data_IF_071025609458
#
_entry.id   IF_071025609458
#
_cell.length_a   1.000
_cell.length_b   1.000
_cell.length_c   1.000
_cell.angle_alpha   90.00
_cell.angle_beta   90.00
_cell.angle_gamma   90.00
#
_symmetry.space_group_name_H-M   'P 1'
#
loop_
_entity.id
_entity.type
_entity.pdbx_description
1 polymer ?
#
# COMPACT_ATOMS: atom_id res chain seq x y z
N UNK A 1 -1.34 -45.84 2.58
CA UNK A 1 -1.60 -44.96 2.71
C UNK A 1 -3.20 -44.41 3.29
N UNK A 2 -2.83 -44.71 4.78
CA UNK A 2 -4.26 -44.18 5.45
C UNK A 2 -5.30 -43.51 4.91
N UNK A 3 -6.70 -43.71 4.35
CA UNK A 3 -7.49 -42.60 4.45
C UNK A 3 -7.61 -42.03 5.52
N UNK A 4 -7.44 -40.38 5.05
CA UNK A 4 -7.98 -39.33 6.31
C UNK A 4 -9.43 -39.64 6.26
N UNK A 5 -10.02 -39.79 7.12
CA UNK A 5 -11.21 -39.52 7.25
C UNK A 5 -11.27 -38.34 7.43
N UNK A 6 -11.80 -37.86 7.06
CA UNK A 6 -12.01 -36.10 7.09
C UNK A 6 -13.57 -35.82 7.75
N UNK A 7 -13.70 -35.81 8.77
CA UNK A 7 -14.72 -36.04 9.62
C UNK A 7 -14.75 -34.45 10.01
N UNK A 8 -16.22 -33.54 9.58
CA UNK A 8 -16.28 -32.16 10.05
C UNK A 8 -16.35 -31.94 11.58
N UNK A 9 -15.66 -31.92 12.56
CA UNK A 9 -16.02 -31.89 13.87
C UNK A 9 -16.41 -30.29 14.08
N UNK A 10 -15.66 -29.48 13.61
CA UNK A 10 -16.17 -27.79 13.71
C UNK A 10 -17.50 -27.50 13.37
N UNK A 11 -17.82 -26.91 14.69
CA UNK A 11 -19.10 -25.81 14.72
C UNK A 11 -18.71 -24.44 15.01
N UNK A 12 -19.33 -23.76 14.31
CA UNK A 12 -20.03 -22.10 14.08
C UNK A 12 -21.14 -21.57 14.99
N UNK A 13 -20.80 -21.75 16.01
CA UNK A 13 -22.49 -21.01 16.78
C UNK A 13 -22.21 -19.83 17.04
N UNK A 14 -23.54 -19.63 16.68
CA UNK A 14 -24.42 -17.67 15.84
C UNK A 14 -25.66 -17.23 17.00
N UNK A 15 -25.48 -16.55 17.44
CA UNK A 15 -26.35 -15.76 18.33
C UNK A 15 -28.04 -16.11 17.36
N UNK A 16 -28.84 -16.45 18.28
CA UNK A 16 -30.26 -16.14 17.89
C UNK A 16 -30.60 -14.67 17.51
N UNK A 17 -29.78 -13.49 18.03
CA UNK A 17 -30.03 -12.28 17.76
C UNK A 17 -29.55 -12.00 16.47
N UNK A 18 -28.53 -13.01 15.68
CA UNK A 18 -27.72 -12.12 14.52
C UNK A 18 -27.41 -13.03 13.77
N UNK A 19 -28.53 -14.07 13.96
CA UNK A 19 -28.15 -15.21 12.32
C UNK A 19 -28.66 -14.83 11.29
N UNK A 20 -29.30 -13.83 11.39
CA UNK A 20 -29.84 -13.44 10.07
C UNK A 20 -29.30 -12.40 9.35
N UNK A 21 -28.12 -11.77 10.17
CA UNK A 21 -26.77 -10.80 9.35
C UNK A 21 -25.71 -11.89 8.29
N UNK A 22 -26.15 -13.25 8.72
CA UNK A 22 -25.09 -14.14 8.12
C UNK A 22 -25.69 -14.48 7.01
N UNK A 23 -25.06 -13.61 5.72
CA UNK A 23 -25.67 -14.38 4.22
C UNK A 23 -24.26 -15.01 3.84
N UNK A 24 -23.70 -15.45 4.08
CA UNK A 24 -23.00 -17.07 3.40
C UNK A 24 -21.94 -17.62 4.37
N UNK A 25 -22.32 -18.95 4.18
CA UNK A 25 -21.54 -20.11 5.17
C UNK A 25 -20.73 -21.05 3.85
N UNK A 26 -19.23 -21.16 4.60
CA UNK A 26 -18.66 -21.98 3.39
C UNK A 26 -17.54 -23.31 4.25
N UNK A 27 -17.34 -24.38 3.54
CA UNK A 27 -16.39 -25.00 3.65
C UNK A 27 -15.20 -25.10 2.56
N UNK A 28 -13.52 -24.14 3.49
CA UNK A 28 -12.75 -23.90 2.47
C UNK A 28 -11.46 -25.04 2.46
N UNK A 29 -11.09 -25.69 1.10
CA UNK A 29 -10.25 -26.32 1.29
C UNK A 29 -9.15 -25.31 1.48
N UNK A 30 -7.72 -25.54 2.43
CA UNK A 30 -6.65 -24.87 2.66
C UNK A 30 -5.84 -25.43 2.04
N UNK A 31 -4.56 -24.99 1.51
CA UNK A 31 -3.11 -25.55 0.91
C UNK A 31 -2.71 -26.21 2.38
N UNK A 32 -2.70 -27.97 2.43
CA UNK A 32 -1.98 -28.51 3.35
C UNK A 32 -0.71 -28.19 3.66
N UNK A 33 -0.13 -27.69 2.88
CA UNK A 33 1.50 -26.85 3.46
C UNK A 33 1.34 -26.02 4.90
N UNK A 34 -0.20 -25.35 4.91
CA UNK A 34 -0.77 -24.44 5.79
C UNK A 34 -1.55 -25.14 7.36
N UNK A 35 -2.69 -25.96 6.37
CA UNK A 35 -2.78 -27.12 7.61
C UNK A 35 -3.72 -28.23 7.01
N UNK A 36 -4.03 -29.39 7.74
CA UNK A 36 -4.29 -30.57 7.82
C UNK A 36 -5.79 -30.11 7.68
N UNK A 37 -6.51 -29.28 8.26
CA UNK A 37 -7.97 -29.06 8.19
C UNK A 37 -8.51 -28.35 7.19
N UNK A 38 -9.61 -28.32 7.13
CA UNK A 38 -11.00 -27.41 6.29
C UNK A 38 -11.10 -26.34 6.86
N UNK A 39 -10.99 -25.08 6.42
CA UNK A 39 -11.74 -23.85 7.11
C UNK A 39 -12.71 -24.02 6.78
N UNK A 40 -14.10 -23.87 8.19
CA UNK A 40 -14.94 -23.19 7.92
C UNK A 40 -15.17 -22.32 8.24
N UNK A 41 -15.98 -21.24 7.12
CA UNK A 41 -15.98 -19.52 7.26
C UNK A 41 -18.01 -18.99 6.89
N UNK A 42 -17.99 -18.39 7.86
CA UNK A 42 -19.37 -17.51 7.91
C UNK A 42 -18.82 -16.40 7.32
N UNK A 43 -19.80 -15.55 6.66
CA UNK A 43 -19.59 -14.29 6.26
C UNK A 43 -21.31 -13.30 7.33
N UNK A 44 -20.34 -12.18 7.89
CA UNK A 44 -21.77 -11.04 8.41
C UNK A 44 -21.47 -9.76 7.94
N UNK A 45 -22.76 -9.21 7.61
CA UNK A 45 -23.17 -8.19 7.32
C UNK A 45 -22.98 -7.10 8.78
N UNK A 46 -22.25 -6.51 9.00
CA UNK A 46 -22.44 -5.44 9.77
C UNK A 46 -23.15 -3.81 9.39
N UNK A 47 -24.03 -3.08 10.08
CA UNK A 47 -23.77 -1.49 9.28
C UNK A 47 -22.74 -1.02 9.53
N UNK A 48 -22.16 -0.19 8.50
CA UNK A 48 -21.35 0.52 9.06
C UNK A 48 -21.58 1.48 9.70
N UNK A 49 -21.52 1.12 11.29
CA UNK A 49 -22.06 2.63 12.13
C UNK A 49 -20.75 3.63 11.91
N UNK A 50 -19.42 3.08 11.71
CA UNK A 50 -18.16 3.91 11.53
C UNK A 50 -18.27 4.69 9.91
N UNK A 51 -18.16 5.98 9.86
CA UNK A 51 -18.07 6.40 8.38
C UNK A 51 -16.52 6.89 7.76
N UNK A 52 -16.19 5.50 8.20
CA UNK A 52 -14.48 5.47 7.28
C UNK A 52 -14.44 5.21 6.08
N UNK A 53 -13.81 6.02 5.44
CA UNK A 53 -13.78 5.68 3.86
C UNK A 53 -12.51 4.20 3.58
N UNK A 54 -12.40 4.08 2.45
CA UNK A 54 -11.60 2.93 1.82
C UNK A 54 -10.31 3.26 2.27
N UNK A 55 -9.71 4.12 2.27
CA UNK A 55 -8.13 4.68 3.10
C UNK A 55 -7.87 5.29 1.78
N UNK A 56 -6.42 5.43 1.65
CA UNK A 56 -5.95 5.11 0.39
C UNK A 56 -5.51 4.30 -0.22
N UNK A 57 -5.59 4.62 -1.90
CA UNK A 57 -5.43 3.09 -2.51
C UNK A 57 -3.66 3.35 -2.96
N UNK A 58 -3.00 1.82 -2.70
CA UNK A 58 -1.89 1.86 -3.27
C UNK A 58 -1.66 0.22 -3.75
N UNK A 59 -0.99 0.47 -4.67
CA UNK A 59 -0.88 -0.95 -6.01
C UNK A 59 -0.10 -1.66 -5.01
N UNK A 60 -0.30 -3.02 -5.43
CA UNK A 60 0.21 -4.33 -5.32
C UNK A 60 1.48 -4.32 -5.56
N UNK A 61 2.76 -4.16 -4.97
CA UNK A 61 4.21 -4.24 -5.92
C UNK A 61 4.61 -5.30 -6.18
N UNK A 62 3.66 -6.36 -5.39
CA UNK A 62 4.31 -7.91 -6.52
C UNK A 62 4.27 -7.79 -7.96
N UNK A 63 3.14 -7.11 -8.51
CA UNK A 63 2.98 -7.18 -9.79
C UNK A 63 4.03 -6.78 -10.71
N UNK A 64 4.95 -5.80 -10.28
CA UNK A 64 6.14 -6.00 -10.60
C UNK A 64 7.17 -7.05 -10.94
N UNK A 65 6.91 -8.14 -10.66
CA UNK A 65 7.43 -9.10 -10.60
C UNK A 65 6.72 -10.52 -11.49
N UNK A 66 5.76 -9.77 -11.72
CA UNK A 66 4.64 -10.42 -12.45
C UNK A 66 5.26 -10.31 -14.07
N UNK A 67 4.99 -11.29 -15.15
CA UNK A 67 5.57 -11.23 -16.14
C UNK A 67 4.64 -10.53 -17.21
N UNK A 68 3.12 -11.23 -17.17
CA UNK A 68 2.06 -10.64 -17.36
C UNK A 68 1.53 -9.09 -17.09
N UNK A 69 1.40 -9.01 -16.16
CA UNK A 69 1.26 -7.33 -15.80
C UNK A 69 2.96 -6.55 -16.12
N UNK A 70 3.95 -6.95 -16.34
CA UNK A 70 5.02 -6.26 -17.02
C UNK A 70 4.79 -5.85 -18.63
N UNK A 71 4.54 -6.94 -19.40
CA UNK A 71 3.97 -6.84 -20.32
C UNK A 71 2.88 -6.37 -20.91
N UNK A 72 1.65 -6.27 -19.94
CA UNK A 72 0.74 -5.19 -20.04
C UNK A 72 1.02 -4.15 -19.96
N UNK A 73 1.66 -3.55 -18.84
CA UNK A 73 2.12 -2.44 -18.58
C UNK A 73 3.16 -1.29 -19.60
N UNK A 74 3.73 -2.39 -20.13
CA UNK A 74 4.28 -1.67 -21.40
C UNK A 74 3.97 -1.43 -22.42
N UNK A 75 2.87 -2.59 -22.96
CA UNK A 75 1.95 -2.03 -24.07
C UNK A 75 0.76 -0.86 -23.77
N UNK A 76 0.38 -1.25 -22.68
CA UNK A 76 0.12 0.48 -21.93
C UNK A 76 0.97 1.95 -22.48
N UNK A 77 2.43 1.44 -22.03
CA UNK A 77 2.90 2.57 -22.22
C UNK A 77 3.36 2.97 -23.43
N UNK A 78 2.88 2.12 -24.45
CA UNK A 78 3.40 2.05 -25.53
C UNK A 78 1.77 2.59 -26.35
N UNK A 79 0.59 2.30 -25.81
CA UNK A 79 -0.46 2.72 -26.26
C UNK A 79 -0.86 4.73 -26.21
N UNK A 80 -0.21 4.48 -25.18
CA UNK A 80 -0.22 6.29 -24.14
C UNK A 80 0.88 6.93 -25.38
N UNK A 81 1.81 6.79 -26.21
CA UNK A 81 2.82 7.33 -26.58
C UNK A 81 2.52 8.52 -27.10
N UNK A 82 1.31 7.99 -28.38
CA UNK A 82 1.36 9.37 -29.25
C UNK A 82 0.19 10.54 -28.20
N UNK A 83 -0.44 10.45 -27.87
CA UNK A 83 -0.75 11.31 -26.47
C UNK A 83 0.15 12.39 -25.36
N UNK A 84 1.30 11.32 -24.82
CA UNK A 84 2.02 11.14 -24.22
C UNK A 84 2.83 13.14 -25.04
N UNK A 85 3.20 12.10 -26.79
CA UNK A 85 3.73 13.53 -27.14
C UNK A 85 3.24 14.65 -27.67
N UNK A 86 2.05 14.38 -27.53
CA UNK A 86 0.67 16.04 -27.98
C UNK A 86 0.86 16.17 -26.52
N UNK A 87 0.90 15.80 -25.35
CA UNK A 87 0.79 16.85 -24.42
C UNK A 87 2.06 17.38 -23.79
N UNK A 88 3.24 16.92 -24.29
CA UNK A 88 4.91 17.19 -24.37
C UNK A 88 4.77 18.76 -25.08
N UNK A 89 3.91 18.73 -26.02
CA UNK A 89 3.88 19.91 -27.06
C UNK A 89 3.06 21.38 -26.38
N UNK A 90 2.29 21.19 -25.27
CA UNK A 90 1.54 22.51 -24.64
C UNK A 90 1.55 21.99 -23.12
N UNK A 91 2.32 20.79 -22.39
CA UNK A 91 2.68 20.72 -21.23
C UNK A 91 4.29 21.09 -20.54
N UNK A 92 4.61 21.33 -18.94
CA UNK A 92 5.49 21.14 -18.93
C UNK A 92 5.86 19.84 -18.53
N UNK A 93 7.12 19.61 -18.39
CA UNK A 93 7.88 18.08 -18.11
C UNK A 93 7.12 17.99 -16.22
N UNK A 94 6.95 18.75 -15.28
CA UNK A 94 6.38 18.28 -14.34
C UNK A 94 5.11 17.92 -14.38
N UNK A 95 4.34 18.70 -15.35
CA UNK A 95 2.63 17.96 -15.03
C UNK A 95 2.83 17.02 -16.58
N UNK A 96 3.35 17.02 -17.37
CA UNK A 96 3.22 15.27 -18.03
C UNK A 96 4.15 14.28 -17.25
N UNK A 97 5.46 14.45 -16.39
CA UNK A 97 5.73 13.45 -15.84
C UNK A 97 3.95 12.57 -14.33
N UNK A 98 3.85 14.17 -13.74
CA UNK A 98 2.25 13.53 -13.26
C UNK A 98 1.27 12.96 -13.93
N UNK A 99 0.98 13.61 -15.21
CA UNK A 99 -0.26 12.83 -16.08
C UNK A 99 0.40 11.47 -16.14
N UNK A 100 2.15 10.94 -16.75
CA UNK A 100 2.15 9.30 -16.84
C UNK A 100 1.95 9.12 -15.51
N UNK A 101 2.40 9.34 -14.64
CA UNK A 101 2.08 8.53 -13.20
C UNK A 101 0.63 8.02 -12.70
N UNK A 102 -0.60 9.25 -13.19
CA UNK A 102 -1.77 9.17 -13.48
C UNK A 102 -2.78 8.17 -14.60
N UNK A 103 -1.61 8.19 -15.45
CA UNK A 103 -1.92 7.16 -16.63
C UNK A 103 -1.94 5.50 -15.80
N UNK A 104 -0.87 5.38 -15.69
CA UNK A 104 0.33 4.03 -14.79
C UNK A 104 -0.82 3.85 -13.41
N UNK A 105 -1.26 4.59 -12.91
CA UNK A 105 -2.24 4.26 -11.50
C UNK A 105 -3.56 3.49 -12.38
N UNK A 106 -4.19 4.44 -12.87
CA UNK A 106 -5.14 4.28 -13.66
C UNK A 106 -5.46 2.79 -14.15
N UNK A 107 -4.24 2.49 -14.78
CA UNK A 107 -4.12 1.51 -15.97
C UNK A 107 -3.62 -0.63 -14.83
N UNK A 108 -2.95 -0.01 -13.73
CA UNK A 108 -2.67 -0.57 -12.33
C UNK A 108 -4.17 -0.86 -11.52
N UNK A 109 -4.51 0.04 -11.15
CA UNK A 109 -6.08 -0.01 -10.61
C UNK A 109 -6.98 -1.01 -11.18
N UNK A 110 -7.00 -0.54 -12.59
CA UNK A 110 -7.64 -1.52 -13.39
C UNK A 110 -7.22 -3.36 -13.46
N UNK A 111 -6.01 -3.36 -14.11
CA UNK A 111 -5.63 -4.94 -14.30
C UNK A 111 -5.60 -5.45 -12.56
N UNK A 112 -5.36 -4.76 -11.61
CA UNK A 112 -5.21 -5.20 -10.20
C UNK A 112 -6.85 -5.43 -9.85
N UNK A 113 -7.57 -4.85 -10.88
CA UNK A 113 -9.24 -5.36 -10.33
C UNK A 113 -9.38 -6.78 -10.83
N UNK A 114 -9.29 -6.80 -11.99
CA UNK A 114 -9.63 -7.56 -12.76
C UNK A 114 -8.79 -9.17 -12.48
N UNK A 115 -7.53 -8.55 -11.84
CA UNK A 115 -6.91 -10.04 -11.69
C UNK A 115 -7.45 -10.58 -10.53
N UNK A 116 -8.28 -9.35 -9.37
CA UNK A 116 -8.43 -9.98 -7.97
C UNK A 116 -10.06 -10.53 -8.23
N UNK A 117 -10.80 -10.33 -9.16
CA UNK A 117 -12.12 -10.27 -9.43
C UNK A 117 -12.12 -11.91 -9.99
N UNK A 118 -11.13 -12.46 -10.80
CA UNK A 118 -10.94 -13.85 -11.69
C UNK A 118 -10.04 -14.38 -10.78
N UNK A 119 -9.29 -13.78 -9.39
CA UNK A 119 -8.77 -14.58 -8.82
C UNK A 119 -9.92 -15.34 -7.49
N UNK A 120 -10.57 -14.25 -7.36
CA UNK A 120 -12.07 -14.76 -6.08
C UNK A 120 -12.94 -15.78 -7.26
N UNK A 121 -12.92 -15.44 -8.86
CA UNK A 121 -14.01 -16.69 -9.23
C UNK A 121 -13.24 -17.81 -9.78
N UNK A 122 -12.04 -17.67 -9.59
CA UNK A 122 -11.10 -18.95 -10.09
C UNK A 122 -11.12 -20.24 -8.57
N UNK A 123 -10.58 -19.47 -7.34
CA UNK A 123 -10.94 -20.20 -6.29
C UNK A 123 -12.38 -20.88 -6.15
N UNK A 124 -13.37 -19.99 -6.02
CA UNK A 124 -15.16 -20.43 -6.31
C UNK A 124 -14.98 -21.04 -6.46
N UNK A 125 -14.55 -21.28 -7.91
CA UNK A 125 -14.76 -22.55 -9.40
C UNK A 125 -14.06 -23.57 -8.69
N UNK A 126 -12.60 -23.26 -8.28
CA UNK A 126 -12.07 -24.68 -7.89
C UNK A 126 -12.49 -25.59 -6.76
N UNK A 127 -12.85 -24.74 -5.38
CA UNK A 127 -13.21 -25.71 -4.63
C UNK A 127 -14.50 -26.22 -5.13
N UNK A 128 -15.80 -25.38 -5.76
CA UNK A 128 -16.67 -26.67 -5.77
C UNK A 128 -16.47 -27.14 -6.62
N UNK A 129 -15.66 -27.31 -7.98
CA UNK A 129 -15.26 -28.80 -8.20
C UNK A 129 -14.49 -29.52 -7.41
N UNK A 130 -13.75 -29.80 -6.34
CA UNK A 130 -12.91 -30.14 -5.51
C UNK A 130 -14.50 -30.87 -4.52
N UNK A 131 -15.42 -30.25 -4.25
CA UNK A 131 -16.16 -30.40 -2.75
C UNK A 131 -16.97 -31.44 -3.93
N UNK A 132 -17.32 -30.77 -5.19
CA UNK A 132 -18.56 -31.94 -5.52
C UNK A 132 -17.46 -33.41 -6.23
N UNK A 133 -16.05 -33.21 -6.33
CA UNK A 133 -15.31 -34.47 -6.56
C UNK A 133 -15.47 -35.20 -4.81
N UNK A 134 -15.14 -34.64 -4.52
CA UNK A 134 -14.84 -35.06 -2.82
C UNK A 134 -16.53 -35.92 -2.38
N UNK A 135 -17.59 -35.00 -2.24
CA UNK A 135 -19.25 -36.01 -2.26
C UNK A 135 -19.17 -37.23 -3.73
N UNK A 136 -18.76 -37.39 -4.33
CA UNK A 136 -18.99 -38.48 -5.04
C UNK A 136 -18.51 -40.12 -4.90
N UNK A 137 -18.81 -41.06 -4.45
CA UNK A 137 -18.15 -41.88 -3.56
C UNK A 137 -17.59 -43.07 -4.24
N UNK A 138 -18.38 -43.10 -5.62
CA UNK A 138 -18.03 -44.41 -5.96
C UNK A 138 -17.26 -44.37 -7.38
N UNK A 139 -16.41 -43.07 -7.76
CA UNK A 139 -15.37 -43.12 -8.33
C UNK A 139 -14.29 -42.82 -8.12
N UNK A 140 -13.39 -42.28 -6.72
CA UNK A 140 -12.50 -41.87 -5.72
C UNK A 140 -11.34 -42.31 -6.45
N UNK A 141 -11.53 -43.20 -6.42
CA UNK A 141 -10.23 -44.15 -7.24
C UNK A 141 -9.56 -43.12 -8.49
N UNK A 142 -10.45 -42.95 -9.22
CA UNK A 142 -10.45 -42.26 -10.90
C UNK A 142 -9.95 -40.61 -10.77
N UNK A 143 -10.43 -40.74 -9.58
CA UNK A 143 -10.08 -38.59 -9.64
C UNK A 143 -9.21 -38.54 -8.58
N UNK A 144 -8.14 -39.09 -8.15
CA UNK A 144 -7.14 -39.30 -7.47
C UNK A 144 -6.29 -37.35 -7.74
N UNK A 145 -5.54 -38.18 -8.70
CA UNK A 145 -4.85 -37.48 -9.72
C UNK A 145 -5.48 -35.52 -10.53
N UNK A 146 -6.44 -35.77 -10.39
CA UNK A 146 -7.35 -34.73 -11.02
C UNK A 146 -7.48 -33.50 -9.39
N UNK A 147 -7.85 -34.30 -8.58
CA UNK A 147 -8.05 -33.81 -7.47
C UNK A 147 -6.75 -33.22 -7.02
N UNK A 148 -5.69 -33.58 -6.87
CA UNK A 148 -4.18 -33.36 -6.16
C UNK A 148 -3.96 -32.14 -7.14
N UNK A 149 -4.32 -31.90 -8.43
CA UNK A 149 -3.95 -30.76 -9.43
C UNK A 149 -4.58 -29.92 -9.13
N UNK A 150 -6.34 -29.85 -8.55
CA UNK A 150 -6.93 -28.95 -8.23
C UNK A 150 -6.87 -28.59 -7.16
N UNK A 151 -6.14 -29.07 -6.05
CA UNK A 151 -5.67 -28.07 -4.90
C UNK A 151 -4.26 -27.74 -4.81
N UNK A 152 -3.87 -27.94 -5.71
CA UNK A 152 -2.22 -27.87 -6.21
C UNK A 152 -2.64 -26.31 -6.61
N UNK A 153 -3.86 -26.10 -7.59
CA UNK A 153 -4.39 -24.85 -8.42
C UNK A 153 -4.65 -24.00 -7.07
N UNK A 154 -5.17 -24.50 -6.03
CA UNK A 154 -6.10 -23.80 -5.07
C UNK A 154 -4.80 -23.33 -4.12
N UNK A 155 -4.32 -23.84 -4.02
CA UNK A 155 -3.28 -23.57 -2.76
C UNK A 155 -2.03 -22.63 -3.53
N UNK A 156 -2.00 -22.66 -4.86
CA UNK A 156 -1.07 -21.39 -5.66
C UNK A 156 -1.84 -20.10 -5.81
N UNK A 157 -3.03 -20.03 -5.63
CA UNK A 157 -3.90 -18.89 -5.63
C UNK A 157 -3.65 -18.25 -4.53
N UNK A 158 -4.45 -19.45 -3.66
CA UNK A 158 -3.85 -19.18 -2.05
C UNK A 158 -2.52 -18.34 -1.86
N UNK A 159 -1.68 -18.77 -1.83
CA UNK A 159 -0.43 -18.21 -1.66
C UNK A 159 -0.43 -17.00 -2.23
N UNK A 160 -0.36 -16.69 -3.87
CA UNK A 160 -0.50 -15.31 -3.53
C UNK A 160 -1.66 -14.31 -3.42
N UNK A 161 -2.81 -14.58 -2.23
CA UNK A 161 -3.44 -13.66 -1.52
C UNK A 161 -2.98 -13.76 -0.01
N UNK A 162 -2.31 -14.58 0.37
CA UNK A 162 -1.29 -14.85 1.38
C UNK A 162 -0.21 -13.71 1.65
N UNK A 163 0.11 -13.30 0.71
CA UNK A 163 1.68 -12.59 0.27
C UNK A 163 0.79 -11.50 0.76
N UNK A 164 0.32 -10.83 -0.01
CA UNK A 164 -0.69 -9.49 0.08
C UNK A 164 -1.28 -8.92 1.26
N UNK A 165 -2.27 -9.93 2.12
CA UNK A 165 -2.74 -9.91 3.25
C UNK A 165 -0.99 -9.63 4.30
N UNK A 166 -0.20 -10.35 4.36
CA UNK A 166 0.68 -10.73 4.82
C UNK A 166 1.54 -8.97 4.94
N UNK A 167 1.98 -8.70 3.53
CA UNK A 167 2.40 -6.93 3.77
C UNK A 167 1.30 -6.31 4.13
N UNK A 168 0.01 -6.37 3.73
CA UNK A 168 -0.77 -5.42 4.42
C UNK A 168 -0.85 -5.12 5.88
N UNK A 169 -0.59 -6.16 6.41
CA UNK A 169 -0.63 -6.97 7.73
C UNK A 169 -0.06 -6.01 8.52
N UNK A 170 1.49 -6.28 7.92
CA UNK A 170 2.86 -5.69 8.69
C UNK A 170 3.31 -6.61 9.94
N UNK A 171 2.89 -7.76 9.34
CA UNK A 171 3.04 -8.71 10.19
C UNK A 171 4.23 -10.05 10.04
N UNK A 172 5.73 -9.02 10.09
CA UNK A 172 6.68 -9.81 10.12
C UNK A 172 7.19 -10.78 10.90
N UNK A 173 6.26 -10.48 12.37
CA UNK A 173 6.12 -11.43 13.62
C UNK A 173 5.71 -12.46 13.29
N UNK A 174 4.46 -12.83 12.62
CA UNK A 174 3.59 -14.37 12.20
C UNK A 174 4.63 -15.11 11.94
N UNK A 175 5.76 -14.30 10.41
CA UNK A 175 6.57 -15.45 9.73
C UNK A 175 7.97 -15.97 10.79
N UNK A 176 8.05 -15.03 11.55
CA UNK A 176 9.16 -15.37 12.44
C UNK A 176 8.74 -16.41 13.75
N UNK A 177 7.52 -17.36 13.51
CA UNK A 177 7.80 -18.18 14.18
C UNK A 177 6.61 -18.02 15.73
N UNK A 178 6.37 -16.90 15.30
CA UNK A 178 5.10 -15.89 16.73
C UNK A 178 3.81 -17.16 16.82
N UNK A 179 3.38 -17.89 17.70
CA UNK A 179 2.08 -18.75 17.59
C UNK A 179 1.16 -18.40 18.83
N UNK A 180 1.48 -17.35 19.18
CA UNK A 180 0.33 -17.37 20.54
C UNK A 180 -0.54 -16.17 20.12
N UNK A 181 -1.77 -16.65 19.76
CA UNK A 181 -3.05 -15.78 19.71
C UNK A 181 -3.31 -14.84 20.97
N UNK A 182 -2.65 -15.01 22.14
CA UNK A 182 -2.74 -14.11 23.01
C UNK A 182 -2.07 -12.64 22.51
N UNK A 183 -0.44 -13.05 21.97
CA UNK A 183 -0.08 -11.97 21.53
C UNK A 183 -0.42 -11.46 20.52
N UNK A 184 -0.74 -12.13 19.44
CA UNK A 184 -1.14 -11.88 18.16
C UNK A 184 -2.49 -11.13 18.52
N UNK A 185 -3.21 -10.87 19.30
CA UNK A 185 -4.17 -10.25 19.90
C UNK A 185 -4.09 -8.91 20.53
N UNK A 186 -3.19 -8.99 21.29
CA UNK A 186 -2.58 -8.05 22.20
C UNK A 186 -1.87 -6.82 21.05
N UNK A 187 -1.06 -7.40 20.32
CA UNK A 187 -0.26 -6.32 19.33
C UNK A 187 -1.48 -6.09 18.22
N UNK A 188 -2.16 -6.71 17.64
CA UNK A 188 -3.84 -6.16 16.84
C UNK A 188 -4.53 -4.92 17.54
N UNK A 189 -4.78 -5.41 18.76
CA UNK A 189 -5.15 -4.17 19.79
C UNK A 189 -4.52 -3.07 20.07
N UNK A 190 -3.33 -3.33 20.56
CA UNK A 190 -2.55 -1.90 20.51
C UNK A 190 -2.30 -1.32 19.40
N UNK A 191 -2.11 -1.61 18.23
CA UNK A 191 -2.00 -0.98 16.99
C UNK A 191 -3.40 -0.52 16.42
N UNK A 192 -4.88 -0.92 16.54
CA UNK A 192 -6.08 -0.13 16.77
C UNK A 192 -6.30 0.66 17.43
N UNK A 193 -5.36 1.03 18.71
CA UNK A 193 -5.64 1.65 20.31
C UNK A 193 -4.51 2.88 19.70
N UNK A 194 -3.87 2.51 19.30
CA UNK A 194 -2.80 3.77 18.51
C UNK A 194 -3.21 4.63 16.63
N UNK A 195 -3.73 3.96 16.17
CA UNK A 195 -4.44 4.36 14.87
C UNK A 195 -6.12 5.44 15.18
N UNK A 196 -6.31 4.29 16.17
CA UNK A 196 -8.41 5.10 16.58
C UNK A 196 -8.21 6.88 16.95
N UNK A 197 -8.47 7.49 16.41
CA UNK A 197 -8.45 8.52 17.70
C UNK A 197 -10.53 8.81 17.88
N UNK A 198 -10.55 8.49 18.94
CA UNK A 198 -11.99 8.70 19.18
C UNK A 198 -12.54 9.93 19.42
N UNK A 199 -11.46 10.78 20.03
CA UNK A 199 -12.02 12.30 19.96
C UNK A 199 -10.89 13.11 20.07
N UNK A 200 -11.20 14.57 19.74
CA UNK A 200 -10.27 15.17 20.00
C UNK A 200 -10.48 16.51 20.40
N UNK A 201 -9.93 17.27 21.53
CA UNK A 201 -10.39 18.70 22.28
C UNK A 201 -9.56 19.77 21.32
N UNK A 202 -10.39 20.44 20.64
CA UNK A 202 -9.82 21.92 20.23
C UNK A 202 -9.39 22.38 21.03
N UNK A 203 -7.51 23.07 20.22
CA UNK A 203 -7.06 23.50 21.37
C UNK A 203 -7.10 25.00 21.48
N UNK A 204 -8.36 25.73 20.89
CA UNK A 204 -8.53 26.97 21.00
C UNK A 204 -10.00 26.90 21.41
N UNK A 205 -10.85 26.19 21.60
CA UNK A 205 -12.00 26.33 22.32
C UNK A 205 -12.20 25.57 23.14
N UNK A 206 -11.25 24.61 23.39
CA UNK A 206 -10.98 23.36 24.24
C UNK A 206 -12.44 22.40 24.02
N UNK A 207 -13.19 22.33 23.41
CA UNK A 207 -14.49 21.84 23.16
C UNK A 207 -14.13 20.27 22.75
N UNK A 208 -14.35 19.14 23.38
CA UNK A 208 -13.98 17.79 22.81
C UNK A 208 -15.40 17.55 21.83
N UNK A 209 -14.89 17.18 20.58
CA UNK A 209 -15.08 16.56 19.33
C UNK A 209 -15.07 15.05 19.59
N UNK A 210 -16.01 13.86 19.08
CA UNK A 210 -16.06 12.53 18.84
C UNK A 210 -16.69 13.05 17.13
N UNK A 211 -17.07 14.02 16.63
CA UNK A 211 -17.84 13.67 14.99
C UNK A 211 -16.17 13.82 13.84
N UNK A 212 -16.16 13.15 13.55
CA UNK A 212 -15.30 13.08 12.50
C UNK A 212 -14.99 13.93 11.70
N UNK A 213 -15.57 14.68 11.00
CA UNK A 213 -15.29 15.99 10.12
C UNK A 213 -14.65 16.80 10.68
N UNK A 214 -15.05 17.12 12.26
CA UNK A 214 -14.93 18.00 12.58
C UNK A 214 -13.10 17.54 13.42
N UNK A 215 -13.23 16.49 13.98
CA UNK A 215 -12.20 15.55 14.39
C UNK A 215 -10.97 16.11 13.04
N UNK A 216 -11.45 15.83 11.72
CA UNK A 216 -10.31 16.37 10.91
C UNK A 216 -10.18 17.61 10.70
N UNK A 217 -10.91 18.34 10.99
CA UNK A 217 -10.94 20.21 10.87
C UNK A 217 -9.95 20.29 12.41
N UNK A 218 -9.82 19.90 13.50
CA UNK A 218 -8.97 20.28 14.51
C UNK A 218 -7.88 19.57 13.73
N UNK A 219 -7.36 18.63 13.60
CA UNK A 219 -6.13 18.15 12.83
C UNK A 219 -5.45 18.60 12.23
N UNK A 220 -6.11 19.02 10.77
CA UNK A 220 -5.65 19.63 9.98
C UNK A 220 -5.46 21.14 10.34
N UNK A 221 -6.28 21.66 11.50
CA UNK A 221 -5.96 23.10 11.84
C UNK A 221 -4.54 23.45 12.51
N UNK A 222 -4.42 22.30 13.89
CA UNK A 222 -3.21 22.03 14.20
C UNK A 222 -2.16 21.79 13.56
N UNK A 223 -1.97 21.19 12.62
CA UNK A 223 -0.81 20.98 12.07
C UNK A 223 -0.38 21.81 10.77
N UNK A 224 -1.39 22.60 10.25
CA UNK A 224 -1.57 23.71 9.48
C UNK A 224 -0.78 24.67 10.34
N UNK A 225 -1.39 25.41 11.05
CA UNK A 225 -0.83 26.28 12.10
C UNK A 225 1.00 25.77 12.42
N UNK A 226 1.13 24.50 12.77
CA UNK A 226 2.17 23.82 13.78
C UNK A 226 3.16 23.93 12.16
N UNK A 227 3.03 23.75 11.60
CA UNK A 227 4.17 23.58 10.21
C UNK A 227 3.66 24.85 9.43
N UNK A 228 3.50 26.21 9.74
CA UNK A 228 3.11 27.26 9.28
C UNK A 228 4.93 28.05 9.20
N UNK A 229 5.81 28.30 8.30
CA UNK A 229 6.67 29.07 8.37
C UNK A 229 6.73 30.41 9.16
N UNK A 230 7.95 30.40 10.16
CA UNK A 230 7.91 31.64 10.89
C UNK A 230 8.76 32.71 10.20
N UNK A 231 9.05 34.10 10.55
CA UNK A 231 9.33 34.86 9.34
C UNK A 231 10.58 34.81 9.69
N UNK A 232 11.71 34.52 8.89
CA UNK A 232 12.81 34.29 8.47
C UNK A 232 13.67 35.65 9.36
N UNK A 233 14.54 35.38 9.85
CA UNK A 233 15.74 36.57 10.25
C UNK A 233 16.94 36.18 9.49
N UNK A 234 17.10 37.07 7.90
CA UNK A 234 17.93 36.70 7.39
C UNK A 234 19.18 37.28 7.77
N UNK A 235 19.56 38.76 8.81
CA UNK A 235 20.63 38.84 9.76
C UNK A 235 21.03 37.56 10.23
N UNK A 236 20.40 36.95 11.52
CA UNK A 236 20.94 35.88 12.29
C UNK A 236 21.08 34.72 11.32
N UNK A 237 20.62 34.44 10.11
CA UNK A 237 20.86 33.03 9.62
C UNK A 237 22.60 33.48 8.77
N UNK A 238 22.71 34.86 8.42
CA UNK A 238 23.86 35.11 7.57
C UNK A 238 24.68 35.45 8.94
N UNK A 239 24.79 35.64 10.10
CA UNK A 239 25.39 35.90 11.29
C UNK A 239 25.94 34.27 11.75
N UNK A 240 25.02 33.69 11.86
CA UNK A 240 24.61 31.93 11.72
C UNK A 240 25.83 30.92 10.86
N UNK A 241 25.91 31.29 9.80
CA UNK A 241 26.37 30.88 8.55
C UNK A 241 27.97 31.42 9.00
N UNK A 242 28.06 32.83 9.26
CA UNK A 242 29.05 33.26 9.19
C UNK A 242 30.52 32.64 9.93
N UNK A 243 29.70 32.37 11.26
CA UNK A 243 30.48 31.78 12.20
C UNK A 243 30.79 30.19 11.66
N UNK A 244 30.84 29.61 10.73
CA UNK A 244 31.10 27.94 10.46
C UNK A 244 32.63 28.36 9.79
N UNK A 245 33.72 27.71 10.26
CA UNK A 245 35.05 27.54 10.04
C UNK A 245 35.42 27.42 8.62
N UNK A 246 36.17 28.09 8.10
CA UNK A 246 36.68 27.60 6.84
C UNK A 246 36.83 25.82 6.90
N UNK A 247 37.27 25.18 7.24
CA UNK A 247 37.69 23.89 7.39
C UNK A 247 36.48 23.12 7.39
N UNK A 248 35.44 23.33 7.41
CA UNK A 248 33.77 22.89 7.71
C UNK A 248 33.10 23.22 6.57
N UNK A 249 33.74 23.97 5.50
CA UNK A 249 32.80 24.67 4.28
C UNK A 249 33.41 23.61 3.33
N UNK A 250 32.67 23.22 2.15
CA UNK A 250 32.93 22.34 1.20
C UNK A 250 33.57 22.93 0.53
N UNK A 251 34.68 22.14 -0.19
CA UNK A 251 35.53 22.86 -1.40
C UNK A 251 34.62 23.02 -2.76
N UNK A 252 35.73 24.07 -3.40
CA UNK A 252 34.94 24.22 -4.55
C UNK A 252 34.50 22.88 -5.78
N UNK A 253 35.51 22.07 -5.67
CA UNK A 253 35.12 20.70 -6.02
C UNK A 253 33.86 20.04 -5.77
N UNK A 254 34.37 19.90 -4.25
CA UNK A 254 32.77 19.13 -3.78
C UNK A 254 31.65 19.59 -3.89
N UNK A 255 31.15 21.04 -3.94
CA UNK A 255 30.14 21.64 -4.25
C UNK A 255 29.99 21.39 -5.69
N UNK A 256 30.82 21.61 -6.52
CA UNK A 256 30.36 21.46 -8.08
C UNK A 256 30.12 20.07 -8.32
N UNK A 257 30.61 18.59 -7.93
CA UNK A 257 30.08 17.70 -7.91
C UNK A 257 28.53 17.76 -7.24
N UNK A 258 28.12 18.10 -5.86
CA UNK A 258 27.13 18.33 -5.65
C UNK A 258 26.08 18.71 -6.52
N UNK A 259 26.48 19.91 -7.03
CA UNK A 259 25.49 20.21 -7.96
C UNK A 259 25.31 20.09 -9.78
N UNK A 260 26.09 19.36 -9.45
CA UNK A 260 25.92 18.66 -11.34
C UNK A 260 24.63 18.38 -11.07
N UNK A 261 24.85 18.25 -12.85
CA UNK A 261 23.56 17.65 -13.16
C UNK A 261 23.04 16.17 -13.26
N UNK A 262 21.78 16.17 -13.08
CA UNK A 262 21.38 14.85 -12.43
C UNK A 262 21.79 13.87 -14.04
N UNK A 263 22.22 13.06 -14.42
CA UNK A 263 22.39 12.05 -15.58
C UNK A 263 21.25 10.88 -15.55
N UNK A 264 21.18 10.11 -16.20
CA UNK A 264 19.79 8.43 -16.69
C UNK A 264 20.85 7.98 -15.18
N UNK A 265 21.67 7.44 -15.39
CA UNK A 265 22.27 6.17 -14.71
C UNK A 265 22.21 6.85 -13.25
N UNK A 266 22.38 8.02 -12.92
CA UNK A 266 21.90 8.95 -11.13
C UNK A 266 20.53 8.03 -11.61
N UNK A 267 19.47 8.22 -11.76
CA UNK A 267 17.95 8.28 -11.96
C UNK A 267 18.43 6.59 -11.76
N UNK A 268 18.65 5.76 -12.20
CA UNK A 268 18.62 4.41 -12.08
C UNK A 268 19.33 3.83 -11.39
N UNK A 269 20.35 4.54 -10.95
CA UNK A 269 21.30 3.64 -9.60
C UNK A 269 20.30 4.23 -8.54
N UNK A 270 19.52 5.14 -8.51
CA UNK A 270 18.44 5.50 -7.03
C UNK A 270 17.69 5.08 -6.82
N UNK A 271 17.14 4.38 -8.29
CA UNK A 271 15.66 3.45 -8.35
C UNK A 271 16.13 2.02 -8.00
N UNK A 272 17.37 1.46 -8.22
CA UNK A 272 17.65 0.39 -7.43
C UNK A 272 18.14 0.22 -6.17
N UNK A 273 18.97 1.47 -5.25
CA UNK A 273 18.95 1.28 -4.39
C UNK A 273 17.64 1.98 -3.65
N UNK A 274 16.58 2.41 -4.19
CA UNK A 274 15.38 2.53 -3.52
C UNK A 274 14.65 1.61 -2.13
N UNK A 275 14.58 1.62 -1.01
CA UNK A 275 13.78 0.58 -0.66
C UNK A 275 12.83 0.09 -1.27
N UNK A 276 12.46 -1.97 -0.93
CA UNK A 276 11.39 -2.72 -1.58
C UNK A 276 10.49 -2.97 -1.16
N UNK A 277 10.10 -2.08 0.30
CA UNK A 277 9.48 -2.27 1.20
C UNK A 277 8.93 -0.87 1.88
N UNK A 278 8.38 0.49 1.13
CA UNK A 278 7.94 1.03 1.32
C UNK A 278 5.98 1.42 1.16
N UNK A 279 5.53 2.25 2.17
CA UNK A 279 4.43 2.90 1.59
C UNK A 279 4.39 3.92 0.74
N UNK A 280 3.78 3.47 -0.01
CA UNK A 280 3.97 5.46 -1.41
C UNK A 280 2.78 6.52 -0.81
N UNK A 281 3.27 7.40 -1.38
CA UNK A 281 2.27 8.45 -1.29
C UNK A 281 0.98 8.66 -1.99
N UNK A 282 0.53 9.76 -2.42
CA UNK A 282 -0.83 10.30 -2.75
C UNK A 282 -1.16 9.66 -3.80
N UNK A 283 0.12 8.89 -4.92
CA UNK A 283 0.01 8.50 -6.53
C UNK A 283 -0.33 7.01 -5.78
N UNK A 284 -0.14 6.53 -5.17
CA UNK A 284 -0.16 4.70 -4.49
C UNK A 284 0.81 4.23 -5.37
N UNK A 285 1.76 4.35 -6.19
CA UNK A 285 2.33 3.94 -6.95
C UNK A 285 4.15 3.27 -6.32
N UNK A 286 4.46 2.42 -5.78
CA UNK A 286 5.37 1.77 -5.02
C UNK A 286 6.53 1.63 -5.71
N UNK A 287 7.85 2.29 -5.43
CA UNK A 287 9.05 1.94 -6.11
C UNK A 287 9.28 0.70 -7.24
N UNK A 288 9.01 -0.63 -6.70
CA UNK A 288 8.67 -1.63 -7.15
C UNK A 288 8.12 -1.56 -8.91
N UNK A 289 7.21 -1.03 -8.89
CA UNK A 289 5.99 -0.47 -10.59
C UNK A 289 6.84 0.88 -10.95
N UNK A 290 7.44 2.33 -9.94
CA UNK A 290 7.73 3.24 -11.04
C UNK A 290 9.05 2.65 -11.17
N UNK A 291 10.12 2.04 -10.99
CA UNK A 291 11.12 1.48 -11.56
C UNK A 291 11.10 0.67 -12.87
N UNK A 292 9.56 0.23 -13.42
CA UNK A 292 9.15 -0.41 -14.41
C UNK A 292 8.85 0.78 -15.20
N UNK A 293 8.05 1.88 -14.90
CA UNK A 293 8.11 3.15 -15.76
C UNK A 293 9.58 4.31 -16.08
N UNK A 294 10.15 4.34 -14.88
CA UNK A 294 11.86 4.95 -15.03
C UNK A 294 12.23 4.51 -16.38
N UNK A 295 12.54 2.88 -16.49
CA UNK A 295 13.18 1.98 -17.63
C UNK A 295 12.16 2.38 -18.85
N UNK A 296 11.20 2.71 -18.82
CA UNK A 296 10.53 3.17 -20.71
C UNK A 296 11.31 4.12 -21.28
N UNK A 297 12.10 3.33 -22.36
CA UNK A 297 13.16 4.40 -23.00
C UNK A 297 12.35 6.03 -23.05
N UNK A 298 11.16 5.83 -24.10
CA UNK A 298 10.74 7.13 -24.31
C UNK A 298 10.70 8.39 -23.14
N UNK A 299 10.42 7.94 -22.19
CA UNK A 299 10.80 8.71 -20.92
C UNK A 299 11.78 9.51 -20.28
N UNK A 300 12.98 8.85 -20.71
CA UNK A 300 14.48 9.15 -20.52
C UNK A 300 14.65 10.42 -20.53
N UNK A 301 14.34 11.43 -21.64
CA UNK A 301 14.71 12.95 -21.85
C UNK A 301 13.42 13.82 -20.79
N UNK A 302 12.38 13.06 -20.91
CA UNK A 302 11.43 13.32 -19.58
C UNK A 302 11.95 13.84 -17.91
N UNK A 303 12.32 12.18 -17.85
CA UNK A 303 13.02 12.38 -16.15
C UNK A 303 14.05 13.29 -16.50
N UNK A 304 15.20 13.37 -17.04
CA UNK A 304 16.10 13.62 -16.83
C UNK A 304 16.16 15.74 -16.67
N UNK A 305 15.11 15.73 -17.41
CA UNK A 305 14.60 17.57 -17.30
C UNK A 305 13.79 17.81 -16.15
N UNK A 306 13.09 16.72 -15.42
CA UNK A 306 12.69 16.86 -14.39
C UNK A 306 12.77 16.69 -12.78
N UNK A 307 13.94 16.02 -13.01
CA UNK A 307 15.19 15.75 -11.96
C UNK A 307 16.19 17.08 -12.19
N UNK A 308 16.35 17.37 -13.27
CA UNK A 308 17.27 19.26 -13.18
C UNK A 308 16.53 20.17 -12.75
N UNK A 309 15.38 20.02 -13.38
CA UNK A 309 14.74 21.27 -12.69
C UNK A 309 14.42 21.25 -11.65
N UNK A 310 14.39 20.52 -10.78
CA UNK A 310 14.16 20.23 -9.45
C UNK A 310 15.49 20.45 -8.74
N UNK A 311 16.36 20.38 -9.46
CA UNK A 311 17.49 20.43 -8.72
C UNK A 311 18.36 21.79 -9.07
N UNK A 312 18.33 22.56 -9.97
CA UNK A 312 18.93 24.10 -10.76
C UNK A 312 17.33 25.18 -10.13
N UNK A 313 16.73 24.73 -10.33
CA UNK A 313 15.35 26.00 -10.86
C UNK A 313 14.41 25.55 -9.07
N UNK A 314 14.50 24.44 -8.96
CA UNK A 314 13.58 24.46 -8.11
C UNK A 314 11.64 24.22 -8.66
N UNK A 315 12.05 23.66 -9.14
CA UNK A 315 10.68 23.37 -9.86
C UNK A 315 10.05 22.10 -10.45
N UNK A 316 9.12 21.52 -9.47
CA UNK A 316 9.03 20.15 -8.87
C UNK A 316 7.41 19.63 -9.60
N UNK A 317 7.19 18.79 -10.22
CA UNK A 317 6.00 18.07 -10.43
C UNK A 317 5.08 18.42 -9.01
N UNK A 318 3.77 18.66 -9.14
CA UNK A 318 3.03 19.11 -7.84
C UNK A 318 2.56 18.14 -7.14
N UNK A 319 2.43 17.09 -7.53
CA UNK A 319 2.64 15.70 -6.42
C UNK A 319 3.54 15.31 -5.66
N UNK A 320 4.80 15.93 -5.83
CA UNK A 320 5.92 15.66 -4.95
C UNK A 320 5.66 16.55 -3.68
N UNK A 321 5.09 17.68 -3.80
CA UNK A 321 4.54 18.56 -2.85
C UNK A 321 3.60 18.24 -2.06
N UNK A 322 2.91 16.77 -2.58
CA UNK A 322 1.72 15.98 -1.73
C UNK A 322 1.90 15.00 -0.99
N UNK A 323 1.84 14.97 0.22
CA UNK A 323 1.74 13.66 0.93
C UNK A 323 0.27 13.12 1.93
N UNK A 324 0.88 11.88 2.56
CA UNK A 324 -0.66 11.35 2.84
C UNK A 324 -0.08 11.52 4.76
N UNK A 325 -0.87 12.29 5.36
CA UNK A 325 -0.26 12.43 6.60
C UNK A 325 -0.92 11.49 7.48
N UNK A 326 -0.42 10.33 8.58
CA UNK A 326 -1.02 9.67 9.57
C UNK A 326 -0.44 10.19 10.69
N UNK A 327 -1.38 9.84 11.45
CA UNK A 327 -1.45 9.94 13.30
C UNK A 327 -0.95 9.13 13.80
N UNK A 328 0.26 9.10 14.62
CA UNK A 328 0.44 8.07 15.66
C UNK A 328 0.39 8.66 16.69
N UNK A 329 -0.26 8.10 17.99
CA UNK A 329 -0.26 8.29 18.99
C UNK A 329 0.75 7.99 19.75
N UNK A 330 1.34 8.81 20.48
CA UNK A 330 2.60 8.35 21.60
C UNK A 330 1.82 8.52 22.98
N UNK A 331 2.40 9.07 23.92
CA UNK A 331 1.87 9.24 25.56
C UNK A 331 1.38 10.26 26.01
N UNK A 332 0.54 10.10 26.72
CA UNK A 332 -0.08 11.18 27.42
C UNK A 332 -2.01 10.99 27.02
N UNK A 333 -2.74 11.98 26.87
CA UNK A 333 -3.87 11.75 26.51
C UNK A 333 -4.37 11.98 25.26
N UNK A 334 -5.26 10.99 24.71
CA UNK A 334 -5.60 10.89 23.70
C UNK A 334 -6.18 12.20 22.84
N UNK A 335 -7.26 12.58 23.59
CA UNK A 335 -8.09 14.11 22.91
C UNK A 335 -7.10 15.25 22.55
N UNK A 336 -5.81 15.10 23.14
CA UNK A 336 -5.02 16.28 22.50
C UNK A 336 -4.11 16.00 21.53
N UNK A 337 -3.94 16.81 20.21
CA UNK A 337 -3.61 16.81 19.30
C UNK A 337 -1.69 17.07 19.20
N UNK A 338 -1.51 17.30 20.37
CA UNK A 338 0.09 17.43 20.55
C UNK A 338 0.78 16.03 20.93
N UNK A 339 -0.21 15.20 21.42
CA UNK A 339 0.38 13.95 21.95
C UNK A 339 0.67 12.77 20.36
N UNK A 340 -0.19 13.49 19.12
CA UNK A 340 0.29 12.74 18.15
C UNK A 340 1.65 12.77 16.91
N UNK A 341 1.98 12.02 16.88
CA UNK A 341 3.02 12.43 15.76
C UNK A 341 2.47 12.20 14.01
N UNK A 342 2.60 13.29 13.46
CA UNK A 342 2.50 12.64 11.78
C UNK A 342 3.68 12.74 11.51
N UNK A 343 3.57 11.23 10.47
CA UNK A 343 3.98 10.58 9.54
C UNK A 343 3.58 11.11 8.33
N UNK A 344 4.16 11.81 7.48
CA UNK A 344 3.75 12.18 6.01
C UNK A 344 4.64 10.84 5.09
N UNK A 345 3.70 10.53 4.31
CA UNK A 345 3.89 9.62 2.92
C UNK A 345 3.87 10.40 2.10
N UNK A 346 5.81 10.88 1.52
CA UNK A 346 5.70 11.30 -0.10
C UNK A 346 5.64 10.46 -0.82
N UNK A 347 5.34 10.45 -1.96
CA UNK A 347 5.71 10.02 -3.44
C UNK A 347 6.76 9.14 -3.15
N UNK A 348 6.67 8.22 -3.53
CA UNK A 348 8.18 6.65 -4.20
C UNK A 348 8.66 7.97 -4.96
#
# INVERSE_FOLDING_TARGET
KSTVSSSIIDFIFCSSKDYHRIHDAEQRFLSTSWTDHAMLGISFQFQNIERRGPGAWKANPFLARRKDYRSALAGHLQSIQATYTEIQSFSTAQHTWDWVKSEVKLFTKSFQLEDNNWRRQQIRRLQKKRNRMYRQQKNRGLYFSVLETIETQIAALQESLAEIDILKAGKFWRENGEKSAGYIKRSGNSRDQQSHIAALRDPTTQELSTDPDEMQHIASAFYTQLFTPDTLDFTAIDSLLSSIPPSLKLTAEDRDILTAPIDFDDILESCKNAPRQSSPGSDGIPYEILNLVIRYPPYRPLLITVFNDALQNAVFPDTWNESIMTLLKKKGDSTDMRNYRPLSLANC
#
